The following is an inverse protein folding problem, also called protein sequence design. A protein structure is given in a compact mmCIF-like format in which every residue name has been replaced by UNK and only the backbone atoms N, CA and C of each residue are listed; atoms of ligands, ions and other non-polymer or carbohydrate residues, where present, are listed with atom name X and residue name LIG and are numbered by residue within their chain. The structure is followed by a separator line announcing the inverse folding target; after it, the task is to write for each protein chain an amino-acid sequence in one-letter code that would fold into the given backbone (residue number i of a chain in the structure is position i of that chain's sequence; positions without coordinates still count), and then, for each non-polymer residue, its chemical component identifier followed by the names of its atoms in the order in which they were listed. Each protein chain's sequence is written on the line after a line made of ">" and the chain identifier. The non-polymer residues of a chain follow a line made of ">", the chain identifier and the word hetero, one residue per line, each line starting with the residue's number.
data_IF_450183251016
#
_entry.id   IF_450183251016
#
_cell.length_a   1.000
_cell.length_b   1.000
_cell.length_c   1.000
_cell.angle_alpha   90.00
_cell.angle_beta   90.00
_cell.angle_gamma   90.00
#
_symmetry.space_group_name_H-M   'P 1'
#
loop_
_entity.id
_entity.type
_entity.pdbx_description
1 polymer ?
#
# COMPACT_ATOMS: atom_id res chain seq x y z
N UNK A 1 23.99 42.12 20.50
CA UNK A 1 24.87 40.53 21.05
C UNK A 1 23.53 39.35 20.74
N UNK A 2 22.41 40.51 21.70
CA UNK A 2 20.98 39.42 21.90
C UNK A 2 20.39 39.12 21.27
N UNK A 3 20.09 40.43 20.34
CA UNK A 3 19.07 39.94 19.15
C UNK A 3 19.80 39.39 17.97
N UNK A 4 20.52 39.01 17.66
CA UNK A 4 21.30 38.10 16.68
C UNK A 4 21.14 36.32 17.12
N UNK A 5 20.84 36.29 18.52
CA UNK A 5 21.36 34.74 18.72
C UNK A 5 19.02 34.29 18.39
N UNK A 6 18.60 35.18 18.84
CA UNK A 6 16.88 34.94 18.74
C UNK A 6 16.70 34.81 17.29
N UNK A 7 17.03 35.45 16.76
CA UNK A 7 17.27 35.08 14.85
C UNK A 7 17.74 34.18 14.61
N UNK A 8 18.61 33.71 14.63
CA UNK A 8 19.28 32.01 14.33
C UNK A 8 19.00 31.06 14.62
N UNK A 9 17.99 30.98 16.20
CA UNK A 9 17.45 29.86 16.45
C UNK A 9 16.31 30.05 15.76
N UNK A 10 15.04 30.87 15.44
CA UNK A 10 14.01 31.04 14.52
C UNK A 10 14.59 30.51 13.09
N UNK A 11 15.20 30.68 12.99
CA UNK A 11 15.69 29.54 11.50
C UNK A 11 15.93 28.23 11.78
N UNK A 12 16.48 27.98 12.56
CA UNK A 12 17.00 26.41 13.07
C UNK A 12 15.78 25.40 13.12
N UNK A 13 14.21 26.67 13.30
CA UNK A 13 13.04 25.84 14.14
C UNK A 13 12.28 25.39 12.65
N UNK A 14 12.41 25.91 11.47
CA UNK A 14 12.13 25.75 10.29
C UNK A 14 12.07 24.65 9.58
N UNK A 15 13.39 23.64 9.45
CA UNK A 15 13.68 22.61 9.16
C UNK A 15 12.73 21.22 10.25
N UNK A 16 11.79 21.25 10.29
CA UNK A 16 11.02 19.50 10.51
C UNK A 16 10.40 19.22 9.36
N UNK A 17 11.40 18.68 8.94
CA UNK A 17 10.87 17.15 8.03
C UNK A 17 9.71 17.74 7.03
N UNK A 18 9.67 18.05 5.46
CA UNK A 18 9.35 17.21 4.57
C UNK A 18 10.08 15.95 4.14
N UNK A 19 9.90 14.79 5.64
CA UNK A 19 9.90 13.83 5.61
C UNK A 19 8.45 12.77 4.92
N UNK A 20 9.48 12.66 3.59
CA UNK A 20 8.78 11.37 2.94
C UNK A 20 7.43 10.99 2.53
N UNK A 21 6.59 11.59 2.06
CA UNK A 21 5.49 11.10 1.53
C UNK A 21 6.08 11.03 0.31
N UNK A 22 6.54 9.78 -0.26
CA UNK A 22 6.95 9.29 -1.42
C UNK A 22 5.44 9.78 -1.95
N UNK A 23 5.30 10.13 -3.32
CA UNK A 23 4.21 10.38 -3.44
C UNK A 23 4.28 9.21 -4.59
N UNK A 24 2.25 8.38 -4.23
CA UNK A 24 1.91 7.61 -5.24
C UNK A 24 2.59 7.80 -6.44
N UNK A 25 2.72 8.75 -7.27
CA UNK A 25 3.23 8.56 -8.59
C UNK A 25 4.63 8.56 -8.53
N UNK A 26 5.12 8.57 -7.47
CA UNK A 26 7.00 8.01 -7.77
C UNK A 26 7.37 6.95 -7.82
N UNK A 27 6.30 5.97 -6.95
CA UNK A 27 6.46 4.64 -6.74
C UNK A 27 5.39 3.71 -7.91
N UNK A 28 4.63 3.78 -7.95
CA UNK A 28 3.53 3.52 -9.07
C UNK A 28 3.12 4.37 -9.89
N UNK A 29 2.45 3.35 -11.05
CA UNK A 29 2.04 3.85 -12.31
C UNK A 29 0.93 4.04 -12.50
N UNK A 30 0.02 4.84 -12.63
CA UNK A 30 -1.63 5.00 -12.85
C UNK A 30 -2.25 3.77 -13.82
N UNK A 31 -1.16 4.62 -15.06
CA UNK A 31 -1.57 4.00 -16.22
C UNK A 31 -1.19 2.38 -16.47
N UNK A 32 -0.83 1.72 -15.30
CA UNK A 32 -0.37 0.24 -15.25
C UNK A 32 -1.24 -0.22 -14.77
N UNK A 33 -2.16 -0.33 -14.69
CA UNK A 33 -3.60 -1.20 -14.24
C UNK A 33 -2.86 -2.90 -14.03
N UNK A 34 -3.29 -3.62 -13.12
CA UNK A 34 -2.72 -4.87 -12.72
C UNK A 34 -3.85 -5.66 -12.18
N UNK A 35 -4.51 -7.00 -12.19
CA UNK A 35 -5.18 -7.64 -12.02
C UNK A 35 -4.36 -9.22 -11.52
N UNK A 36 -4.41 -9.72 -10.19
CA UNK A 36 -3.61 -10.53 -9.19
C UNK A 36 -4.81 -11.58 -9.02
N UNK A 37 -4.48 -13.13 -9.46
CA UNK A 37 -5.61 -13.66 -8.23
C UNK A 37 -4.34 -14.88 -8.14
N UNK A 38 -4.50 -15.20 -6.17
CA UNK A 38 -3.72 -16.20 -5.91
C UNK A 38 -4.13 -16.21 -4.16
N UNK A 39 -3.25 -16.96 -3.48
CA UNK A 39 -3.49 -17.46 -2.57
C UNK A 39 -3.20 -16.06 -1.14
N UNK A 40 -3.20 -15.75 -0.30
CA UNK A 40 -2.29 -14.83 0.95
C UNK A 40 -1.79 -15.43 1.34
N UNK A 41 -0.45 -15.04 0.77
CA UNK A 41 0.36 -15.70 2.04
C UNK A 41 1.32 -15.20 3.11
N UNK A 42 1.39 -14.01 3.16
CA UNK A 42 1.35 -13.31 4.26
C UNK A 42 0.68 -12.08 4.33
N UNK A 43 0.72 -11.26 5.78
CA UNK A 43 -0.18 -9.86 5.65
C UNK A 43 0.82 -9.28 6.95
N UNK A 44 1.42 -8.21 6.38
CA UNK A 44 2.15 -7.07 7.46
C UNK A 44 1.51 -6.04 7.99
N UNK A 45 0.18 -6.36 8.78
CA UNK A 45 -0.93 -4.82 9.25
C UNK A 45 0.39 -4.13 10.31
N UNK A 46 0.95 -3.34 9.18
CA UNK A 46 1.94 -1.92 10.25
C UNK A 46 1.65 -0.68 9.67
N UNK A 47 2.08 0.49 10.63
CA UNK A 47 2.60 1.62 9.91
C UNK A 47 3.56 1.61 9.04
N UNK A 48 3.72 2.67 8.18
CA UNK A 48 2.71 3.37 7.69
C UNK A 48 1.60 2.94 6.84
N UNK A 49 1.84 1.79 6.45
CA UNK A 49 0.71 1.46 5.18
C UNK A 49 1.09 -0.17 5.88
N UNK A 50 -0.29 -0.65 5.39
CA UNK A 50 -0.13 -2.94 5.47
C UNK A 50 0.45 -3.29 3.77
N UNK A 51 1.15 -4.45 4.34
CA UNK A 51 1.34 -4.83 3.02
C UNK A 51 0.93 -6.49 3.11
N UNK A 52 0.47 -6.98 1.82
CA UNK A 52 0.39 -8.29 2.19
C UNK A 52 0.48 -8.88 0.71
N UNK A 53 0.94 -10.49 0.61
CA UNK A 53 1.75 -10.71 -0.07
C UNK A 53 0.63 -12.07 -0.83
N UNK A 54 0.45 -12.04 -1.84
CA UNK A 54 -0.37 -13.05 -2.89
C UNK A 54 0.35 -14.08 -3.67
N UNK A 55 0.70 -15.18 -3.10
CA UNK A 55 1.17 -16.36 -4.15
C UNK A 55 0.49 -16.86 -5.49
N UNK A 56 0.78 -16.74 -6.76
CA UNK A 56 0.10 -16.65 -8.03
C UNK A 56 0.64 -18.06 -8.62
N UNK A 57 -0.31 -18.93 -8.83
CA UNK A 57 0.63 -20.21 -9.85
C UNK A 57 0.21 -20.08 -10.88
N UNK A 58 1.02 -20.26 -12.00
CA UNK A 58 1.40 -20.46 -12.83
C UNK A 58 0.79 -21.52 -13.70
N UNK A 59 1.01 -21.58 -14.73
CA UNK A 59 0.20 -23.37 -15.61
C UNK A 59 0.75 -24.16 -15.25
N UNK A 60 2.20 -24.03 -15.23
CA UNK A 60 3.54 -24.96 -14.87
C UNK A 60 4.02 -25.21 -13.96
N UNK A 61 2.81 -24.45 -12.76
CA UNK A 61 3.45 -24.81 -10.99
C UNK A 61 4.29 -24.01 -10.56
N UNK A 62 4.43 -23.33 -11.60
CA UNK A 62 6.00 -22.38 -10.78
C UNK A 62 4.66 -21.41 -9.97
N UNK A 63 5.65 -20.27 -8.87
CA UNK A 63 5.14 -19.43 -8.06
C UNK A 63 5.51 -18.42 -8.34
N UNK A 64 5.27 -17.05 -8.31
CA UNK A 64 5.09 -15.62 -8.09
C UNK A 64 4.78 -15.50 -7.29
N UNK A 65 5.18 -14.74 -6.21
CA UNK A 65 4.64 -13.81 -5.17
C UNK A 65 4.79 -12.26 -5.48
N UNK A 66 3.56 -12.27 -5.56
CA UNK A 66 3.21 -10.66 -5.41
C UNK A 66 3.35 -9.68 -4.19
N UNK A 67 3.53 -8.55 -3.59
CA UNK A 67 3.80 -7.79 -3.39
C UNK A 67 2.23 -6.37 -3.26
N UNK A 68 1.40 -6.41 -2.23
CA UNK A 68 0.94 -5.14 -2.28
C UNK A 68 0.48 -4.30 -0.96
N UNK A 69 1.20 -3.08 -1.48
CA UNK A 69 0.70 -1.87 -0.63
C UNK A 69 -0.80 -1.37 -0.59
N UNK A 70 -0.62 -1.63 0.79
CA UNK A 70 -2.62 -0.76 1.02
C UNK A 70 -2.18 -0.24 1.76
N UNK A 71 -3.30 0.66 2.17
CA UNK A 71 -3.64 2.50 3.14
C UNK A 71 -3.04 2.13 4.61
N UNK A 72 -2.81 3.26 5.20
CA UNK A 72 -2.41 3.09 6.66
C UNK A 72 -3.83 1.78 7.47
N UNK A 73 -3.51 1.28 8.31
CA UNK A 73 -4.14 0.63 9.64
C UNK A 73 -5.61 0.81 9.76
N UNK A 74 -5.25 1.90 10.16
CA UNK A 74 -6.36 2.84 10.86
C UNK A 74 -7.25 3.40 9.68
N UNK A 75 -7.22 3.50 8.80
CA UNK A 75 -7.37 3.77 7.04
C UNK A 75 -8.86 2.76 7.09
N UNK A 76 -7.88 1.65 6.60
CA UNK A 76 -8.57 0.16 6.34
C UNK A 76 -9.77 -0.07 7.70
N UNK A 77 -9.36 0.27 8.79
CA UNK A 77 -10.28 -0.08 10.04
C UNK A 77 -11.68 1.06 9.87
N UNK A 78 -11.76 2.13 9.60
CA UNK A 78 -12.64 3.07 9.16
C UNK A 78 -13.50 2.51 8.02
N UNK A 79 -12.88 1.52 6.74
CA UNK A 79 -14.16 1.06 5.75
C UNK A 79 -14.29 -0.16 6.17
N UNK A 80 -14.48 -0.77 7.46
CA UNK A 80 -14.79 -2.05 7.91
C UNK A 80 -13.98 -3.01 7.81
N UNK A 81 -12.50 -2.58 7.59
CA UNK A 81 -11.02 -3.98 7.47
C UNK A 81 -11.34 -4.46 9.21
N UNK A 82 -11.43 -5.34 9.61
CA UNK A 82 -11.17 -5.82 10.63
C UNK A 82 -9.54 -6.60 10.83
N UNK A 83 -8.45 -6.43 11.77
CA UNK A 83 -7.13 -6.87 11.37
C UNK A 83 -7.54 -8.70 11.58
N UNK A 84 -6.83 -9.59 11.13
CA UNK A 84 -6.73 -11.05 11.38
C UNK A 84 -8.07 -11.78 11.26
N UNK A 85 -9.16 -10.82 10.48
CA UNK A 85 -10.77 -11.72 10.23
C UNK A 85 -11.10 -10.94 9.07
N UNK A 86 -10.62 -9.97 8.96
CA UNK A 86 -11.25 -9.48 7.03
C UNK A 86 -10.75 -10.51 5.54
N UNK A 87 -8.96 -10.45 5.94
CA UNK A 87 -7.79 -10.92 5.16
C UNK A 87 -7.25 -11.99 6.18
N UNK A 88 -6.98 -13.60 5.82
CA UNK A 88 -6.18 -14.22 6.28
C UNK A 88 -5.09 -15.08 5.35
N UNK A 89 -3.87 -15.27 5.72
CA UNK A 89 -3.16 -16.09 5.52
C UNK A 89 -3.93 -17.18 4.89
N UNK A 90 -3.82 -17.72 3.49
CA UNK A 90 -4.55 -18.78 3.05
C UNK A 90 -5.69 -18.54 2.45
N UNK A 91 -6.49 -17.12 2.48
CA UNK A 91 -7.53 -16.84 1.53
C UNK A 91 -7.48 -16.59 -0.07
N UNK A 92 -8.23 -17.05 -0.68
CA UNK A 92 -8.10 -16.72 -2.26
C UNK A 92 -8.62 -15.40 -2.43
N UNK A 93 -7.76 -14.70 -3.01
CA UNK A 93 -8.43 -13.50 -3.65
C UNK A 93 -7.85 -12.82 -5.04
N UNK A 94 -8.97 -12.02 -5.11
CA UNK A 94 -8.32 -11.16 -6.46
C UNK A 94 -8.28 -9.72 -6.07
N UNK A 95 -7.42 -9.01 -6.52
CA UNK A 95 -6.85 -8.12 -5.97
C UNK A 95 -6.38 -7.38 -7.61
N UNK A 96 -7.05 -5.78 -7.78
CA UNK A 96 -6.69 -4.98 -8.38
C UNK A 96 -5.75 -4.06 -7.76
N UNK A 97 -5.48 -3.41 -8.98
CA UNK A 97 -4.07 -2.29 -8.39
C UNK A 97 -3.34 -1.96 -9.45
N UNK A 98 -2.39 -0.90 -8.87
CA UNK A 98 -1.51 -0.24 -9.66
C UNK A 98 -0.20 -0.34 -9.77
N UNK A 99 0.61 -0.98 -10.72
CA UNK A 99 1.72 -1.42 -11.05
C UNK A 99 3.16 -0.77 -10.53
N UNK A 100 3.96 -1.18 -9.24
CA UNK A 100 5.27 -0.38 -9.28
C UNK A 100 6.22 -0.31 -10.13
N UNK A 101 6.80 1.00 -10.25
CA UNK A 101 7.52 1.46 -11.43
C UNK A 101 9.08 0.72 -11.29
N UNK A 102 9.65 0.43 -10.82
CA UNK A 102 10.61 -0.29 -10.46
C UNK A 102 10.39 -2.03 -10.26
N UNK A 103 9.46 -2.72 -9.23
CA UNK A 103 9.46 -3.93 -9.06
C UNK A 103 8.56 -4.42 -10.08
N UNK A 104 8.27 -5.64 -10.58
CA UNK A 104 7.62 -6.13 -11.68
C UNK A 104 6.42 -7.05 -10.76
N UNK A 105 6.66 -7.13 -9.64
CA UNK A 105 5.55 -7.73 -9.02
C UNK A 105 5.41 -7.09 -7.50
N UNK A 106 5.59 -6.01 -7.57
CA UNK A 106 4.61 -5.20 -6.31
C UNK A 106 3.88 -3.93 -6.96
N UNK A 107 2.57 -4.08 -6.20
CA UNK A 107 1.73 -3.26 -6.92
C UNK A 107 1.12 -2.05 -5.63
N UNK A 108 0.70 -0.99 -5.84
CA UNK A 108 -0.79 -0.49 -4.95
C UNK A 108 -1.62 -1.26 -5.16
N UNK A 109 -2.10 -1.86 -3.50
CA UNK A 109 -3.38 -2.35 -3.96
C UNK A 109 -4.73 -1.44 -3.99
N UNK A 110 -5.77 -1.48 -4.89
CA UNK A 110 -6.90 -0.93 -4.75
C UNK A 110 -8.30 -1.44 -4.78
N UNK A 111 -8.51 -2.63 -4.60
CA UNK A 111 -9.97 -3.36 -4.59
C UNK A 111 -8.82 -4.82 -3.98
N UNK A 112 -9.74 -5.35 -3.06
CA UNK A 112 -9.61 -6.87 -3.10
C UNK A 112 -11.06 -7.60 -3.49
N UNK A 113 -10.65 -8.54 -3.89
CA UNK A 113 -12.70 -9.32 -4.08
C UNK A 113 -12.06 -10.74 -3.16
N UNK A 114 -12.63 -11.16 -2.36
CA UNK A 114 -12.76 -12.29 -1.91
C UNK A 114 -13.42 -13.26 -2.32
N UNK A 115 -13.33 -14.81 -2.14
CA UNK A 115 -13.73 -15.93 -2.28
C UNK A 115 -15.65 -15.84 -2.76
N UNK A 116 -16.27 -15.30 -1.88
CA UNK A 116 -17.53 -15.43 -1.44
C UNK A 116 -18.10 -13.93 -2.50
N UNK A 117 -17.26 -13.60 -3.29
CA UNK A 117 -17.41 -11.87 -3.74
C UNK A 117 -17.40 -10.84 -3.38
N UNK A 118 -17.35 -10.79 -1.94
CA UNK A 118 -17.58 -10.03 -1.23
C UNK A 118 -15.82 -8.42 -1.81
N UNK A 119 -16.06 -7.80 -1.83
CA UNK A 119 -15.05 -6.69 -2.60
C UNK A 119 -15.21 -5.53 -1.48
N UNK A 120 -14.01 -5.09 -1.11
CA UNK A 120 -13.61 -4.06 -0.30
C UNK A 120 -12.15 -3.46 -0.91
N UNK A 121 -12.28 -2.22 -0.42
CA UNK A 121 -11.07 -0.83 -1.02
C UNK A 121 -10.08 -1.25 0.34
N UNK A 122 -9.19 -0.78 -0.38
CA UNK A 122 -7.27 -1.30 0.31
C UNK A 122 -6.51 -0.25 -0.21
N UNK A 123 -6.64 0.30 -0.99
CA UNK A 123 -5.98 1.61 -1.37
C UNK A 123 -6.52 3.05 -2.22
N UNK A 124 -5.83 3.66 -2.84
CA UNK A 124 -6.26 4.89 -3.36
C UNK A 124 -6.62 4.74 -4.78
N UNK A 125 -7.31 5.35 -5.83
CA UNK A 125 -7.53 5.34 -7.14
C UNK A 125 -6.30 5.76 -7.43
N UNK A 126 -6.32 5.77 -9.15
CA UNK A 126 -5.02 5.79 -10.22
C UNK A 126 -4.86 7.59 -9.42
N UNK A 127 -3.67 7.58 -9.16
CA UNK A 127 -3.09 9.55 -9.75
C UNK A 127 -3.71 10.22 -8.53
N UNK A 128 -4.24 9.85 -7.51
CA UNK A 128 -4.15 10.22 -5.49
C UNK A 128 -2.74 9.94 -5.36
N UNK A 129 -1.87 10.69 -5.23
CA UNK A 129 -1.02 10.53 -4.76
C UNK A 129 -1.38 10.98 -3.12
N UNK A 130 -0.66 9.99 -2.21
CA UNK A 130 -1.43 10.20 -0.51
C UNK A 130 -1.52 11.34 -0.54
N UNK A 131 -2.89 11.67 0.27
CA UNK A 131 -2.52 12.64 1.06
C UNK A 131 -2.82 12.51 2.57
#
# INVERSE_FOLDING_TARGET
>A
MRTLCTLLCALLAGTVSVAAHHSFAAEYDGEKPVTVTGVVARIDWMNPHIYFYVDVKDDKGGVTQWKFEGYPPNMLVRQGWKRDATMKVGDTVKVFGWRARVNPTQAAGRDVTFADGKKLNCGPPAGTGGQ
#
